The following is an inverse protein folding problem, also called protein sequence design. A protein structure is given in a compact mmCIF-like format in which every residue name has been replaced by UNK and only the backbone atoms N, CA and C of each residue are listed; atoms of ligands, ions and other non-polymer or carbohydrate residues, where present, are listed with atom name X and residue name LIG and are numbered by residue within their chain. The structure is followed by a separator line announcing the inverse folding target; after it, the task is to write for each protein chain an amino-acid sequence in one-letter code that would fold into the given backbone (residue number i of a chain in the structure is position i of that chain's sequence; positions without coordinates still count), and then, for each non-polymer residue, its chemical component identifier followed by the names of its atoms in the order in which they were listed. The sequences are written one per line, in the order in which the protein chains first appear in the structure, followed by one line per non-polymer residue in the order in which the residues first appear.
data_IF_687467308939
#
_entry.id   IF_687467308939
#
_cell.length_a   1.000
_cell.length_b   1.000
_cell.length_c   1.000
_cell.angle_alpha   90.00
_cell.angle_beta   90.00
_cell.angle_gamma   90.00
#
_symmetry.space_group_name_H-M   'P 1'
#
loop_
_entity.id
_entity.type
_entity.pdbx_description
1 polymer ?
#
# COMPACT_ATOMS: atom_id res chain seq x y z
N UNK A 1 40.59 -55.22 3.80
CA UNK A 1 39.11 -55.30 3.95
C UNK A 1 38.88 -54.38 5.46
N UNK A 2 39.07 -52.87 4.89
CA UNK A 2 38.82 -52.12 6.10
C UNK A 2 36.91 -51.86 6.46
N UNK A 3 36.65 -52.25 7.57
CA UNK A 3 35.21 -52.26 7.85
C UNK A 3 34.87 -50.44 8.21
N UNK A 4 33.76 -50.44 6.84
CA UNK A 4 32.73 -48.83 7.02
C UNK A 4 32.27 -48.64 8.16
N UNK A 5 32.42 -47.56 9.14
CA UNK A 5 31.87 -47.42 10.42
C UNK A 5 30.64 -46.77 10.07
N UNK A 6 29.40 -47.83 11.13
CA UNK A 6 27.94 -47.54 10.94
C UNK A 6 27.82 -46.20 11.56
N UNK A 7 26.88 -45.77 11.17
CA UNK A 7 26.33 -44.03 11.89
C UNK A 7 25.49 -44.42 13.11
N UNK A 8 25.50 -43.64 13.97
CA UNK A 8 25.04 -43.93 15.56
C UNK A 8 23.11 -43.52 15.63
N UNK A 9 22.79 -44.48 16.04
CA UNK A 9 21.22 -45.04 16.10
C UNK A 9 20.69 -43.68 17.95
N UNK A 10 19.78 -43.27 17.35
CA UNK A 10 19.22 -42.37 18.39
C UNK A 10 19.67 -40.88 18.46
N UNK A 11 19.47 -40.25 17.43
CA UNK A 11 19.64 -38.32 18.18
C UNK A 11 17.92 -38.45 18.35
N UNK A 12 17.49 -38.04 19.91
CA UNK A 12 16.42 -37.78 20.26
C UNK A 12 15.75 -36.13 19.58
N UNK A 13 14.79 -36.77 18.96
CA UNK A 13 13.84 -35.49 18.51
C UNK A 13 13.64 -34.28 19.62
N UNK A 14 14.32 -32.55 19.50
CA UNK A 14 13.41 -31.93 20.57
C UNK A 14 11.92 -32.06 20.56
N UNK A 15 11.42 -32.07 21.70
CA UNK A 15 9.80 -31.76 21.54
C UNK A 15 9.37 -30.50 20.30
N UNK A 16 8.53 -30.64 19.92
CA UNK A 16 8.26 -29.29 18.95
C UNK A 16 7.43 -28.48 19.85
N UNK A 17 7.95 -27.06 20.08
CA UNK A 17 7.27 -26.46 20.62
C UNK A 17 5.83 -25.85 20.50
N UNK A 18 5.29 -26.56 20.65
CA UNK A 18 3.77 -25.94 20.69
C UNK A 18 3.73 -24.35 20.59
N UNK A 19 3.62 -23.76 19.65
CA UNK A 19 3.55 -22.09 19.61
C UNK A 19 1.68 -21.73 20.05
N UNK A 20 1.42 -21.74 21.04
CA UNK A 20 0.44 -21.47 21.29
C UNK A 20 -0.72 -20.48 20.33
N UNK A 21 -1.35 -21.40 19.89
CA UNK A 21 -2.41 -20.63 19.17
C UNK A 21 -2.84 -18.97 20.14
N UNK A 22 -2.39 -18.21 19.40
CA UNK A 22 -2.30 -16.54 19.37
C UNK A 22 -4.20 -16.62 19.16
N UNK A 23 -4.85 -16.49 20.26
CA UNK A 23 -6.60 -16.36 20.66
C UNK A 23 -6.93 -15.03 19.49
N UNK A 24 -6.83 -15.09 17.96
CA UNK A 24 -6.92 -14.44 17.32
C UNK A 24 -8.35 -12.88 17.95
N UNK A 25 -8.05 -12.30 18.21
CA UNK A 25 -8.56 -11.27 17.69
C UNK A 25 -9.20 -11.05 16.35
N UNK A 26 -10.68 -11.04 16.04
CA UNK A 26 -11.02 -11.16 14.72
C UNK A 26 -10.20 -10.14 13.43
N UNK A 27 -9.39 -10.45 12.52
CA UNK A 27 -8.77 -9.68 11.97
C UNK A 27 -9.28 -8.52 11.36
N UNK A 28 -8.78 -7.63 10.84
CA UNK A 28 -9.56 -6.52 9.84
C UNK A 28 -10.47 -7.06 9.01
N UNK A 29 -11.94 -7.20 8.65
CA UNK A 29 -12.57 -7.95 7.68
C UNK A 29 -12.67 -6.90 6.91
N UNK A 30 -12.35 -7.06 5.59
CA UNK A 30 -12.38 -6.35 4.60
C UNK A 30 -12.92 -7.08 3.12
N UNK A 31 -13.37 -8.33 3.50
CA UNK A 31 -14.52 -8.87 2.63
C UNK A 31 -14.94 -8.60 1.77
N UNK A 32 -15.23 -8.45 0.28
CA UNK A 32 -15.95 -7.78 -0.36
C UNK A 32 -15.86 -6.31 -0.90
N UNK A 33 -14.79 -5.82 -0.22
CA UNK A 33 -14.03 -4.37 -1.10
C UNK A 33 -13.31 -4.60 -1.50
N UNK A 34 -13.79 -3.88 -2.58
CA UNK A 34 -12.11 -3.31 -3.88
C UNK A 34 -11.48 -1.88 -3.51
N UNK A 35 -10.25 -2.23 -3.55
CA UNK A 35 -8.93 -1.15 -3.19
C UNK A 35 -8.11 -1.02 -4.27
N UNK A 36 -7.91 0.20 -5.12
CA UNK A 36 -6.96 0.26 -5.75
C UNK A 36 -5.85 1.19 -4.92
N UNK A 37 -4.60 0.18 -5.27
CA UNK A 37 -3.15 0.79 -4.36
C UNK A 37 -2.51 1.00 -5.40
N UNK A 38 -2.02 2.19 -5.64
CA UNK A 38 -1.51 3.21 -6.24
C UNK A 38 0.47 3.41 -5.69
N UNK A 39 1.08 2.56 -6.44
CA UNK A 39 2.65 2.65 -5.71
C UNK A 39 3.40 3.88 -6.55
N UNK A 40 3.92 4.61 -5.62
CA UNK A 40 5.28 5.63 -6.48
C UNK A 40 6.16 5.39 -6.13
N UNK A 41 7.20 6.01 -7.36
CA UNK A 41 8.86 6.32 -7.72
C UNK A 41 9.71 6.21 -6.01
N UNK A 42 9.51 5.54 -5.27
CA UNK A 42 10.67 5.54 -3.51
C UNK A 42 11.01 4.58 -3.31
N UNK A 43 11.97 4.50 -2.21
CA UNK A 43 12.71 3.43 -1.47
C UNK A 43 11.82 3.00 -1.13
N UNK A 44 10.29 3.54 -0.51
CA UNK A 44 9.64 2.91 0.17
C UNK A 44 8.60 1.81 -0.48
N UNK A 45 8.63 1.42 -1.49
CA UNK A 45 7.37 0.83 -2.70
C UNK A 45 8.12 -0.63 -2.06
N UNK A 46 9.25 -0.84 -1.42
CA UNK A 46 8.94 -2.39 -0.65
C UNK A 46 8.04 -2.62 0.35
N UNK A 47 8.21 -1.93 1.54
CA UNK A 47 7.24 -1.97 1.85
C UNK A 47 5.73 -1.88 1.96
N UNK A 48 5.48 -1.36 0.26
CA UNK A 48 3.89 -1.70 0.08
C UNK A 48 3.49 -2.97 -0.02
N UNK A 49 4.76 -3.84 -0.83
CA UNK A 49 3.88 -5.51 -0.71
C UNK A 49 3.32 -6.00 0.29
N UNK A 50 4.10 -5.74 1.50
CA UNK A 50 3.56 -6.12 2.94
C UNK A 50 1.88 -5.41 3.15
N UNK A 51 1.77 -4.32 2.74
CA UNK A 51 0.51 -3.62 3.10
C UNK A 51 -0.33 -4.37 2.14
N UNK A 52 -0.32 -4.42 0.88
CA UNK A 52 -0.76 -5.11 -0.09
C UNK A 52 -0.90 -6.49 0.47
N UNK A 53 -0.15 -7.53 0.91
CA UNK A 53 -0.71 -8.64 1.55
C UNK A 53 -1.25 -9.02 2.55
N UNK A 54 -1.13 -7.77 3.58
CA UNK A 54 -2.28 -7.59 4.48
C UNK A 54 -3.67 -6.75 4.19
N UNK A 55 -3.71 -6.64 3.17
CA UNK A 55 -5.54 -6.10 3.05
C UNK A 55 -5.50 -7.29 2.44
N UNK A 56 -5.18 -8.10 1.42
CA UNK A 56 -5.73 -9.37 0.47
C UNK A 56 -5.69 -10.14 1.79
N UNK A 57 -4.91 -10.41 2.87
CA UNK A 57 -5.50 -11.59 3.84
C UNK A 57 -6.35 -10.63 5.13
N UNK A 58 -6.81 -9.77 4.59
CA UNK A 58 -7.92 -8.97 5.35
C UNK A 58 -9.33 -9.44 4.51
N UNK A 59 -8.92 -10.06 3.05
CA UNK A 59 -10.29 -10.33 2.23
C UNK A 59 -10.54 -9.62 1.45
N UNK A 60 -9.40 -8.40 0.92
CA UNK A 60 -10.42 -7.64 0.10
C UNK A 60 -9.60 -7.76 -0.98
N UNK A 61 -10.18 -7.24 -2.31
CA UNK A 61 -9.82 -7.26 -3.53
C UNK A 61 -8.92 -6.20 -3.65
N UNK A 62 -7.76 -6.39 -3.88
CA UNK A 62 -6.89 -5.27 -4.56
C UNK A 62 -6.29 -5.65 -5.86
N UNK A 63 -6.44 -4.09 -6.75
CA UNK A 63 -5.70 -3.64 -7.65
C UNK A 63 -4.41 -3.29 -7.43
N UNK A 64 -3.43 -3.20 -8.28
CA UNK A 64 -2.25 -2.30 -8.12
C UNK A 64 -2.14 -1.79 -9.35
N UNK A 65 -1.49 -0.44 -9.26
CA UNK A 65 -1.13 0.30 -10.11
C UNK A 65 -0.14 1.17 -9.56
N UNK A 66 1.59 1.39 -10.52
CA UNK A 66 2.45 1.44 -10.65
C UNK A 66 3.02 3.00 -11.66
N UNK A 67 3.69 3.28 -10.92
CA UNK A 67 4.30 4.50 -11.78
C UNK A 67 5.42 4.25 -12.63
N UNK A 68 5.66 4.52 -13.56
CA UNK A 68 7.06 4.30 -14.18
C UNK A 68 8.30 3.92 -13.48
N UNK A 69 8.04 4.94 -12.28
CA UNK A 69 9.60 5.01 -11.36
C UNK A 69 9.58 4.06 -10.42
N UNK A 70 8.28 3.35 -10.09
CA UNK A 70 8.09 2.61 -9.16
C UNK A 70 8.53 1.63 -9.62
N UNK A 71 8.47 1.24 -11.00
CA UNK A 71 8.82 -0.57 -11.34
C UNK A 71 10.36 -0.88 -11.24
N UNK A 72 11.04 0.50 -11.07
CA UNK A 72 12.86 0.61 -10.86
C UNK A 72 12.98 0.53 -9.45
N UNK A 73 11.88 0.44 -8.41
CA UNK A 73 12.48 -0.09 -7.31
C UNK A 73 11.44 -1.67 -6.86
N UNK A 74 10.23 -2.12 -7.06
CA UNK A 74 9.91 -2.95 -7.64
C UNK A 74 9.36 -3.66 -8.49
N UNK A 75 9.45 -4.87 -8.69
CA UNK A 75 8.59 -5.39 -10.24
C UNK A 75 7.47 -5.17 -10.08
N UNK A 76 6.48 -5.63 -10.97
CA UNK A 76 5.01 -5.71 -11.29
C UNK A 76 4.38 -6.97 -10.53
N UNK A 77 5.44 -7.81 -10.92
CA UNK A 77 5.39 -9.47 -10.50
C UNK A 77 5.10 -9.49 -9.48
N UNK A 78 5.91 -8.70 -8.77
CA UNK A 78 6.00 -8.83 -6.82
C UNK A 78 4.50 -8.76 -6.76
N UNK A 79 3.72 -7.93 -7.30
CA UNK A 79 2.22 -7.37 -6.06
C UNK A 79 1.47 -8.29 -7.12
N UNK A 80 1.36 -8.46 -8.42
CA UNK A 80 0.70 -9.73 -9.38
C UNK A 80 0.43 -11.33 -8.53
N UNK A 81 1.61 -11.26 -7.81
CA UNK A 81 1.82 -12.58 -6.94
C UNK A 81 0.96 -12.38 -5.25
N UNK A 82 0.85 -11.30 -5.13
CA UNK A 82 0.27 -10.84 -3.96
C UNK A 82 -1.16 -10.89 -3.72
N UNK A 83 -1.72 -10.12 -4.90
CA UNK A 83 -2.96 -9.61 -5.36
C UNK A 83 -3.66 -11.30 -6.53
N UNK A 84 -2.93 -11.81 -6.76
CA UNK A 84 -3.59 -12.71 -7.82
C UNK A 84 -4.50 -11.62 -9.27
N UNK A 85 -3.98 -10.43 -9.32
CA UNK A 85 -4.34 -9.68 -10.25
C UNK A 85 -3.18 -8.58 -11.39
N UNK A 86 -3.57 -8.77 -12.63
CA UNK A 86 -2.52 -8.13 -13.32
C UNK A 86 -2.52 -6.73 -12.66
N UNK A 87 -1.29 -5.97 -12.74
CA UNK A 87 -0.71 -5.26 -12.37
C UNK A 87 -0.53 -4.09 -13.28
N UNK A 88 -1.17 -3.34 -13.33
CA UNK A 88 -1.25 -2.01 -14.38
C UNK A 88 0.02 -0.77 -14.23
N UNK A 89 0.39 -0.53 -15.49
CA UNK A 89 2.08 0.47 -15.58
C UNK A 89 2.13 1.59 -16.23
N UNK A 90 0.86 1.40 -17.21
CA UNK A 90 0.76 2.28 -18.45
C UNK A 90 -0.72 2.82 -18.76
N UNK A 91 -0.89 3.90 -18.95
CA UNK A 91 -1.98 4.91 -19.00
C UNK A 91 -2.46 4.19 -20.48
N UNK A 92 -1.65 3.49 -21.34
CA UNK A 92 -2.44 2.53 -22.56
C UNK A 92 -2.16 1.87 -22.59
N UNK A 93 -2.43 0.91 -21.32
CA UNK A 93 -2.21 -0.73 -21.44
C UNK A 93 -3.75 -1.24 -21.60
N UNK A 94 -3.79 -1.00 -22.81
CA UNK A 94 -5.36 -1.83 -23.51
C UNK A 94 -5.62 -3.46 -22.97
N UNK A 95 -6.19 -3.28 -22.27
CA UNK A 95 -6.61 -5.04 -21.96
C UNK A 95 -7.63 -5.19 -22.36
N UNK A 96 -8.17 -6.42 -23.41
CA UNK A 96 -9.01 -6.98 -24.41
C UNK A 96 -10.30 -6.05 -23.86
N UNK A 97 -10.80 -4.99 -23.22
CA UNK A 97 -12.36 -4.63 -24.00
C UNK A 97 -12.57 -2.68 -23.90
N UNK A 98 -13.06 -2.66 -24.63
CA UNK A 98 -12.65 -0.98 -25.51
C UNK A 98 -13.22 -0.09 -24.04
N UNK A 99 -13.28 -0.30 -22.89
CA UNK A 99 -13.69 0.23 -21.94
C UNK A 99 -12.88 1.23 -21.27
N UNK A 100 -12.80 2.37 -20.85
CA UNK A 100 -11.24 2.91 -20.21
C UNK A 100 -11.05 2.36 -18.87
N UNK A 101 -10.37 1.46 -18.88
CA UNK A 101 -9.67 0.78 -17.45
C UNK A 101 -9.64 1.48 -16.26
N UNK A 102 -9.28 2.84 -16.62
CA UNK A 102 -8.95 3.97 -15.42
C UNK A 102 -10.32 4.13 -14.58
N UNK A 103 -11.51 4.19 -15.50
CA UNK A 103 -12.77 4.57 -15.01
C UNK A 103 -13.02 3.83 -14.41
N UNK A 104 -13.21 2.60 -15.41
CA UNK A 104 -14.45 0.80 -15.00
C UNK A 104 -13.33 0.56 -13.36
N UNK A 105 -11.84 0.81 -13.09
CA UNK A 105 -11.61 0.50 -11.67
C UNK A 105 -11.86 1.57 -10.61
N UNK A 106 -11.85 2.78 -11.07
CA UNK A 106 -11.76 3.90 -10.05
C UNK A 106 -13.49 3.89 -9.61
N UNK A 107 -14.55 3.38 -10.17
CA UNK A 107 -16.01 3.30 -10.34
C UNK A 107 -16.00 2.15 -9.50
N UNK A 108 -15.17 1.20 -9.21
CA UNK A 108 -15.53 -0.24 -8.60
C UNK A 108 -14.98 -0.24 -7.09
N UNK A 109 -13.87 0.80 -7.07
CA UNK A 109 -13.15 1.16 -5.65
C UNK A 109 -14.03 1.54 -4.50
N UNK A 110 -13.94 0.90 -3.69
CA UNK A 110 -14.38 1.58 -2.31
C UNK A 110 -13.16 2.41 -1.45
N UNK A 111 -11.62 2.66 -2.39
CA UNK A 111 -10.59 3.30 -1.48
C UNK A 111 -9.68 3.42 -2.23
N UNK A 112 -9.21 4.44 -2.54
CA UNK A 112 -7.89 4.23 -3.18
C UNK A 112 -6.84 4.72 -2.13
N UNK A 113 -5.77 4.01 -2.53
CA UNK A 113 -4.47 3.65 -1.48
C UNK A 113 -3.36 4.17 -2.66
N UNK A 114 -2.30 5.56 -2.15
CA UNK A 114 -1.14 5.88 -2.79
C UNK A 114 -0.40 5.83 -1.82
N UNK A 115 0.31 4.68 -2.08
CA UNK A 115 1.66 4.45 -1.22
C UNK A 115 3.10 3.78 -2.17
N UNK A 116 3.51 3.97 -2.08
CA UNK A 116 4.56 4.88 -1.12
C UNK A 116 3.89 6.57 -1.64
N UNK A 117 3.67 7.59 -1.24
CA UNK A 117 2.79 8.71 -1.90
C UNK A 117 4.62 9.61 -1.98
N UNK A 118 5.17 9.71 -3.27
CA UNK A 118 6.10 10.56 -3.26
C UNK A 118 5.85 12.38 -3.40
N UNK A 119 6.79 13.15 -2.80
CA UNK A 119 6.53 14.64 -3.14
C UNK A 119 6.31 14.73 -4.95
N UNK A 120 6.31 14.12 -5.74
CA UNK A 120 5.97 14.08 -7.27
C UNK A 120 4.23 14.00 -7.23
N UNK A 121 3.54 12.45 -6.90
CA UNK A 121 2.40 12.58 -6.90
C UNK A 121 1.95 13.18 -6.27
N UNK A 122 1.97 13.54 -5.33
CA UNK A 122 1.15 14.98 -3.76
C UNK A 122 1.11 16.19 -5.01
N UNK A 123 2.64 16.63 -5.40
CA UNK A 123 2.70 17.86 -6.21
C UNK A 123 1.57 17.60 -7.43
N UNK A 124 1.94 16.66 -8.17
CA UNK A 124 1.17 16.45 -9.45
C UNK A 124 -0.70 16.34 -8.81
N UNK A 125 -0.82 15.59 -8.28
CA UNK A 125 -2.59 15.45 -7.91
C UNK A 125 -3.28 16.95 -6.94
N UNK A 126 -2.18 17.98 -6.39
CA UNK A 126 -2.49 19.05 -6.01
C UNK A 126 -2.65 19.92 -6.95
N UNK A 127 -2.20 19.95 -8.17
CA UNK A 127 -2.08 20.98 -9.37
C UNK A 127 -2.77 19.94 -10.75
N UNK A 128 -3.95 19.03 -10.08
CA UNK A 128 -4.36 18.49 -11.38
C UNK A 128 -3.89 18.26 -12.53
N UNK A 129 -2.42 17.45 -12.38
CA UNK A 129 -1.48 17.12 -13.42
C UNK A 129 -2.24 15.18 -13.41
N UNK A 130 -2.43 14.91 -14.37
CA UNK A 130 -2.68 13.18 -15.01
C UNK A 130 -1.61 12.91 -15.86
N UNK A 131 -0.80 13.05 -15.92
CA UNK A 131 0.54 12.10 -16.87
C UNK A 131 1.26 11.18 -16.99
N UNK A 132 0.81 10.57 -15.56
CA UNK A 132 1.19 8.90 -15.20
C UNK A 132 -0.49 8.24 -14.53
N UNK A 133 -0.20 6.85 -14.78
CA UNK A 133 -1.50 6.12 -14.45
C UNK A 133 -1.69 6.54 -12.87
N UNK A 134 -1.07 6.80 -12.04
CA UNK A 134 -1.76 6.82 -10.46
C UNK A 134 -2.01 8.62 -10.44
N UNK A 135 -1.91 9.37 -10.91
CA UNK A 135 -2.62 10.69 -11.02
C UNK A 135 -3.84 11.02 -11.76
N UNK A 136 -3.57 10.28 -12.59
CA UNK A 136 -4.39 9.73 -13.59
C UNK A 136 -5.63 8.95 -12.81
N UNK A 137 -5.81 7.84 -12.28
CA UNK A 137 -7.04 7.37 -11.43
C UNK A 137 -6.86 8.05 -10.07
N UNK A 138 -6.21 9.09 -9.58
CA UNK A 138 -6.76 9.72 -8.67
C UNK A 138 -7.73 10.75 -8.79
N UNK A 139 -7.43 11.58 -10.27
CA UNK A 139 -8.11 12.74 -10.53
C UNK A 139 -9.70 12.10 -10.77
N UNK A 140 -9.54 10.36 -10.89
CA UNK A 140 -10.75 10.01 -12.05
C UNK A 140 -11.62 9.25 -10.50
N UNK A 141 -11.11 9.50 -9.28
CA UNK A 141 -11.47 8.23 -8.15
C UNK A 141 -12.81 9.39 -7.70
N UNK A 142 -13.69 8.08 -7.93
CA UNK A 142 -15.30 8.72 -7.15
C UNK A 142 -15.26 7.92 -5.50
N UNK A 143 -14.05 7.08 -4.87
CA UNK A 143 -14.16 6.65 -3.75
C UNK A 143 -12.82 7.88 -3.10
N UNK A 144 -13.09 7.64 -1.43
CA UNK A 144 -12.07 8.13 -0.81
C UNK A 144 -10.61 7.69 -1.24
N UNK A 145 -9.51 8.46 -1.19
CA UNK A 145 -8.09 8.80 -1.52
C UNK A 145 -7.59 8.78 -0.28
N UNK A 146 -7.02 7.97 -0.33
CA UNK A 146 -5.46 8.10 0.92
C UNK A 146 -4.11 7.90 0.23
N UNK A 147 -3.54 9.21 1.28
CA UNK A 147 -2.16 8.80 0.62
C UNK A 147 -0.97 8.93 1.90
N UNK A 148 -0.60 7.80 1.52
CA UNK A 148 0.66 7.19 2.64
C UNK A 148 2.08 7.95 2.44
N UNK A 149 2.46 8.92 2.53
CA UNK A 149 3.24 9.95 2.23
C UNK A 149 4.83 8.82 2.83
N UNK A 150 6.09 8.98 1.71
CA UNK A 150 7.52 8.82 2.07
C UNK A 150 8.48 9.50 1.14
N UNK A 151 9.32 10.25 1.85
CA UNK A 151 9.96 11.10 1.37
C UNK A 151 11.36 11.54 1.95
N UNK A 152 12.40 11.99 1.85
CA UNK A 152 13.64 12.55 2.68
C UNK A 152 13.10 13.77 3.21
N UNK A 153 13.39 13.95 4.64
CA UNK A 153 13.09 15.15 5.47
C UNK A 153 12.91 16.53 4.85
N UNK A 154 13.82 16.48 4.21
CA UNK A 154 13.83 18.16 3.68
C UNK A 154 13.04 18.46 2.34
N UNK A 155 12.64 17.33 2.17
CA UNK A 155 11.23 17.57 0.66
C UNK A 155 9.75 17.14 1.87
N UNK A 156 9.61 16.73 2.77
CA UNK A 156 8.33 16.93 3.65
C UNK A 156 8.51 18.14 4.68
N UNK A 157 9.43 19.13 4.82
CA UNK A 157 9.54 19.98 5.27
C UNK A 157 9.38 21.38 4.62
N UNK A 158 9.89 21.15 2.92
CA UNK A 158 9.32 22.04 2.16
C UNK A 158 8.20 22.89 2.10
N UNK A 159 8.50 24.23 2.46
CA UNK A 159 7.25 25.01 2.69
C UNK A 159 5.74 24.45 0.88
N UNK A 160 6.87 24.21 -0.26
CA UNK A 160 5.75 23.95 -1.04
C UNK A 160 4.94 22.57 -1.01
N UNK A 161 5.81 21.51 -0.70
CA UNK A 161 4.93 20.17 -0.39
C UNK A 161 4.06 20.55 0.96
N UNK A 162 4.44 20.86 1.74
CA UNK A 162 3.72 21.49 3.15
C UNK A 162 2.31 22.20 2.72
N UNK A 163 2.38 23.04 1.09
CA UNK A 163 1.16 23.81 0.69
C UNK A 163 0.19 22.75 0.00
N UNK A 164 0.68 21.75 -0.79
CA UNK A 164 0.19 20.89 -1.17
C UNK A 164 -0.71 20.18 -0.45
N UNK A 165 0.31 19.65 0.47
CA UNK A 165 -0.32 18.62 1.22
C UNK A 165 -1.83 19.32 2.22
N UNK A 166 -1.54 20.22 2.58
CA UNK A 166 -3.17 21.36 3.06
C UNK A 166 -3.64 21.45 2.32
N UNK A 167 -3.69 21.97 0.58
CA UNK A 167 -4.37 22.06 -0.41
C UNK A 167 -5.37 20.69 -0.78
N UNK A 168 -4.63 19.56 -0.65
CA UNK A 168 -5.40 18.45 -0.89
C UNK A 168 -6.05 17.90 0.45
N UNK A 169 -5.85 18.12 2.00
CA UNK A 169 -6.78 17.99 2.95
C UNK A 169 -7.97 18.60 3.20
N UNK A 170 -8.05 20.30 2.23
CA UNK A 170 -9.19 21.01 2.19
C UNK A 170 -10.22 20.25 1.02
N UNK A 171 -9.27 19.67 0.18
CA UNK A 171 -10.62 19.39 -0.69
C UNK A 171 -10.59 17.84 -0.33
N UNK A 172 -10.69 17.14 0.93
CA UNK A 172 -10.95 15.99 1.85
C UNK A 172 -10.29 14.91 1.29
N UNK A 173 -8.80 14.84 0.92
CA UNK A 173 -8.06 13.72 0.56
C UNK A 173 -7.80 13.92 1.77
N UNK A 174 -6.76 12.71 2.12
CA UNK A 174 -6.80 12.05 3.57
C UNK A 174 -5.26 11.86 3.39
N UNK A 175 -4.71 11.75 4.53
CA UNK A 175 -3.07 11.66 5.04
C UNK A 175 -2.72 10.41 6.15
N UNK A 176 -1.65 9.65 5.86
CA UNK A 176 -1.81 8.66 6.59
C UNK A 176 -0.18 8.57 7.10
N UNK A 177 0.34 9.36 7.82
CA UNK A 177 1.72 9.76 8.19
C UNK A 177 2.25 10.85 7.60
N UNK A 178 2.99 11.31 7.17
CA UNK A 178 4.68 10.42 7.24
C UNK A 178 5.19 10.23 8.92
N UNK A 179 5.44 8.81 9.36
CA UNK A 179 6.20 8.69 10.30
C UNK A 179 7.54 9.67 10.75
N UNK A 180 7.96 9.56 12.12
CA UNK A 180 9.77 9.73 12.27
C UNK A 180 10.06 8.65 12.97
N UNK A 181 11.84 8.79 11.94
CA UNK A 181 12.45 7.74 11.77
C UNK A 181 14.07 7.63 11.32
N UNK A 182 14.43 6.74 11.06
CA UNK A 182 15.31 6.59 10.35
C UNK A 182 14.98 6.54 8.66
N UNK A 183 15.66 6.97 7.93
CA UNK A 183 15.23 7.41 6.59
C UNK A 183 16.68 6.50 5.45
N UNK A 184 16.04 6.25 4.42
CA UNK A 184 17.47 6.00 3.47
C UNK A 184 18.28 6.86 3.37
N UNK A 185 18.41 8.54 3.67
CA UNK A 185 19.57 9.35 3.21
C UNK A 185 20.27 8.88 4.75
N UNK A 186 20.14 8.10 5.73
CA UNK A 186 20.64 7.80 6.60
C UNK A 186 20.73 8.99 7.59
N UNK A 187 19.81 9.57 7.85
CA UNK A 187 19.36 10.50 8.58
C UNK A 187 18.06 10.37 9.85
N UNK A 188 17.55 11.09 11.03
CA UNK A 188 16.52 10.18 11.53
C UNK A 188 15.64 11.58 11.46
N UNK A 189 13.96 11.89 11.14
CA UNK A 189 13.06 12.81 10.51
C UNK A 189 12.31 12.68 10.07
N UNK A 190 11.16 12.96 10.05
CA UNK A 190 9.94 12.93 9.57
C UNK A 190 10.09 12.84 7.93
N UNK A 191 9.32 11.91 7.28
CA UNK A 191 9.25 11.53 6.12
C UNK A 191 9.26 10.10 6.03
N UNK A 192 9.32 9.39 6.18
CA UNK A 192 9.32 8.04 7.02
C UNK A 192 8.00 7.31 6.68
N UNK A 193 7.78 6.28 5.55
CA UNK A 193 6.67 5.89 5.46
C UNK A 193 5.94 5.19 6.63
N UNK A 194 4.73 5.30 6.96
CA UNK A 194 3.80 4.74 8.54
C UNK A 194 4.18 3.13 8.19
N UNK A 195 4.03 2.82 9.62
CA UNK A 195 4.08 1.55 9.45
C UNK A 195 3.16 0.72 8.50
N UNK A 196 3.39 -0.34 7.94
CA UNK A 196 2.79 -1.11 6.95
C UNK A 196 1.11 -1.50 7.87
N UNK A 197 1.25 -1.71 9.28
CA UNK A 197 0.02 -2.31 9.74
C UNK A 197 -0.80 -0.77 10.02
N UNK A 198 -0.28 0.17 10.84
CA UNK A 198 -0.63 1.96 10.56
C UNK A 198 -1.65 1.74 9.34
N UNK A 199 -1.07 1.83 8.32
CA UNK A 199 -1.91 2.17 6.72
C UNK A 199 -3.23 0.81 6.51
N UNK A 200 -2.78 -0.17 7.01
CA UNK A 200 -4.20 -1.23 7.03
C UNK A 200 -5.17 -0.68 7.97
N UNK A 201 -4.42 -0.80 9.48
CA UNK A 201 -5.42 -0.23 9.99
C UNK A 201 -6.56 1.13 9.73
N UNK A 202 -6.05 1.82 9.13
CA UNK A 202 -6.68 3.52 8.55
C UNK A 202 -7.25 2.76 7.75
N UNK A 203 -6.80 1.77 6.45
CA UNK A 203 -7.82 1.77 5.64
C UNK A 203 -9.51 1.01 6.13
N UNK A 204 -8.91 0.07 6.74
CA UNK A 204 -9.91 -0.83 7.88
C UNK A 204 -11.20 0.21 8.57
N UNK A 205 -10.51 0.82 9.34
CA UNK A 205 -11.36 2.37 9.70
C UNK A 205 -11.75 3.22 9.08
N UNK A 206 -11.30 3.36 7.56
CA UNK A 206 -12.31 4.14 6.38
C UNK A 206 -13.28 3.17 5.50
N UNK A 207 -12.98 1.94 5.53
CA UNK A 207 -13.72 1.25 4.97
C UNK A 207 -15.22 0.47 6.36
N UNK A 208 -14.80 0.97 7.55
CA UNK A 208 -15.92 0.33 8.35
C UNK A 208 -17.31 1.28 8.34
N UNK A 209 -18.26 0.76 8.71
CA UNK A 209 -19.13 1.37 8.61
C UNK A 209 -19.25 1.78 9.92
N UNK A 210 -19.49 3.31 10.12
CA UNK A 210 -19.47 4.08 10.91
C UNK A 210 -20.30 3.66 11.83
N UNK A 211 -20.31 3.01 13.21
CA UNK A 211 -20.61 2.52 14.19
C UNK A 211 -21.85 3.85 14.60
N UNK A 212 -23.03 3.96 14.24
CA UNK A 212 -24.34 4.64 14.69
C UNK A 212 -24.17 4.41 16.20
N UNK A 213 -24.11 6.04 17.20
CA UNK A 213 -24.06 5.66 18.62
C UNK A 213 -25.40 5.15 19.04
N UNK A 214 -25.35 4.36 19.89
CA UNK A 214 -26.75 3.74 20.36
C UNK A 214 -27.57 4.76 20.66
N UNK A 215 -29.02 4.94 20.08
CA UNK A 215 -29.65 6.05 20.49
C UNK A 215 -29.99 5.41 22.43
N UNK A 216 -29.58 6.00 23.07
CA UNK A 216 -30.22 5.57 24.34
C UNK A 216 -31.44 6.37 24.50
#
# INVERSE_FOLDING_TARGET
MAATPQPPKNVAQPPSAVIPDSQSRPGPNLKGREIVVGVCGGIAAYKVADVVSKLVQAGAGVTVCMTPEATRFVTPLTFEALCARPVRTDIFDLVESSDPQHIALTERADLMLVAPATSNIIAKVAHGLCDDLVSLMVAAAACPVVFAPAMNNRMWENPVAKENVAKLEKLNYRFIGPDSGWLACRNVGPGRLAEPQAIVDAVVSLLSPAVEPSRV
#
